data_IF_665699955311
#
_entry.id   IF_665699955311
#
_cell.length_a   1.000
_cell.length_b   1.000
_cell.length_c   1.000
_cell.angle_alpha   90.00
_cell.angle_beta   90.00
_cell.angle_gamma   90.00
#
_symmetry.space_group_name_H-M   'P 1'
#
loop_
_entity.id
_entity.type
_entity.pdbx_description
1 polymer ?
#
# COMPACT_ATOMS: atom_id res chain seq x y z
N UNK A 1 6.63 -13.23 -1.14
CA UNK A 1 6.08 -13.90 -2.14
C UNK A 1 4.50 -13.78 -2.02
N UNK A 2 3.76 -13.77 -3.49
CA UNK A 2 2.01 -13.54 -2.90
C UNK A 2 1.87 -15.04 -3.20
N UNK A 3 0.83 -15.04 -1.78
CA UNK A 3 -0.20 -16.57 -1.81
C UNK A 3 0.59 -17.71 -0.93
N UNK A 4 0.28 -18.74 -1.08
CA UNK A 4 1.20 -19.93 -1.21
C UNK A 4 2.13 -20.19 -1.95
N UNK A 5 3.03 -21.11 -1.42
CA UNK A 5 4.67 -21.14 -2.78
C UNK A 5 3.66 -22.03 -3.41
N UNK A 6 4.11 -22.42 -4.74
CA UNK A 6 3.89 -22.78 -5.98
C UNK A 6 4.03 -24.04 -5.95
N UNK A 7 4.59 -24.58 -5.63
CA UNK A 7 4.87 -26.17 -5.36
C UNK A 7 3.87 -26.67 -4.87
N UNK A 8 3.12 -26.08 -3.42
CA UNK A 8 2.15 -26.34 -2.57
C UNK A 8 0.78 -26.50 -3.20
N UNK A 9 0.77 -25.78 -4.76
CA UNK A 9 -0.76 -25.72 -5.05
C UNK A 9 -0.82 -26.42 -6.21
N UNK A 10 -1.94 -27.36 -5.92
CA UNK A 10 -2.97 -27.75 -7.23
C UNK A 10 -3.19 -26.90 -8.08
N UNK A 11 -3.03 -27.80 -10.03
CA UNK A 11 -3.48 -27.03 -10.92
C UNK A 11 -4.37 -26.11 -11.08
N UNK A 12 -5.47 -26.84 -10.28
CA UNK A 12 -6.79 -25.98 -10.26
C UNK A 12 -6.80 -24.87 -9.39
N UNK A 13 -6.09 -24.75 -8.10
CA UNK A 13 -5.76 -23.37 -7.57
C UNK A 13 -5.12 -22.64 -8.29
N UNK A 14 -4.03 -22.99 -8.66
CA UNK A 14 -2.67 -22.36 -9.98
C UNK A 14 -3.60 -21.73 -10.59
N UNK A 15 -4.86 -22.60 -11.53
CA UNK A 15 -5.51 -21.63 -12.69
C UNK A 15 -6.46 -20.59 -11.94
N UNK A 16 -7.13 -21.07 -10.65
CA UNK A 16 -7.93 -19.88 -10.66
C UNK A 16 -7.27 -18.52 -10.01
N UNK A 17 -6.06 -18.76 -9.29
CA UNK A 17 -4.91 -17.96 -8.84
C UNK A 17 -4.48 -16.74 -9.92
N UNK A 18 -4.30 -17.44 -10.85
CA UNK A 18 -3.87 -16.73 -12.20
C UNK A 18 -5.28 -15.97 -13.22
N UNK A 19 -6.66 -16.29 -12.71
CA UNK A 19 -7.49 -15.96 -13.19
C UNK A 19 -8.34 -14.78 -12.34
N UNK A 20 -8.44 -15.26 -11.14
CA UNK A 20 -8.79 -14.10 -10.27
C UNK A 20 -8.09 -12.68 -9.84
N UNK A 21 -6.88 -13.19 -9.92
CA UNK A 21 -5.92 -11.95 -9.26
C UNK A 21 -5.29 -11.27 -10.63
N UNK A 22 -4.89 -12.14 -11.56
CA UNK A 22 -4.13 -11.74 -12.79
C UNK A 22 -5.19 -11.32 -14.18
N UNK A 23 -6.29 -11.46 -14.07
CA UNK A 23 -7.02 -12.04 -15.12
C UNK A 23 -6.05 -12.19 -16.34
N UNK A 24 -5.62 -14.14 -16.02
CA UNK A 24 -5.48 -14.62 -17.27
C UNK A 24 -6.24 -15.87 -17.40
N UNK A 25 -6.96 -16.32 -18.48
CA UNK A 25 -7.42 -16.85 -18.72
C UNK A 25 -6.93 -17.90 -19.98
N UNK A 26 -6.06 -17.63 -20.45
CA UNK A 26 -5.72 -18.62 -21.61
C UNK A 26 -4.51 -19.06 -20.94
N UNK A 27 -4.87 -21.13 -20.43
CA UNK A 27 -3.55 -22.23 -20.45
C UNK A 27 -3.28 -22.85 -21.64
N UNK A 28 -3.52 -22.78 -22.65
CA UNK A 28 -3.52 -23.73 -23.95
C UNK A 28 -2.21 -24.07 -23.79
N UNK A 29 -0.79 -23.20 -23.89
CA UNK A 29 0.17 -23.32 -23.57
C UNK A 29 0.50 -24.25 -22.66
N UNK A 30 -0.40 -24.77 -21.81
CA UNK A 30 0.19 -25.07 -20.59
C UNK A 30 -0.26 -26.65 -20.20
N UNK A 31 0.84 -28.03 -20.88
CA UNK A 31 -0.07 -28.97 -20.86
C UNK A 31 0.40 -29.79 -19.54
N UNK A 32 1.35 -30.08 -18.70
CA UNK A 32 1.71 -30.39 -17.41
C UNK A 32 1.50 -29.32 -16.23
N UNK A 33 1.04 -29.91 -15.16
CA UNK A 33 0.78 -29.05 -13.72
C UNK A 33 2.17 -28.02 -13.51
N UNK A 34 3.83 -28.43 -14.18
CA UNK A 34 4.66 -27.88 -14.45
C UNK A 34 4.44 -26.37 -14.98
N UNK A 35 3.92 -26.91 -16.28
CA UNK A 35 3.76 -25.15 -17.00
C UNK A 35 2.73 -24.41 -16.28
N UNK A 36 1.99 -24.49 -16.12
CA UNK A 36 1.09 -23.74 -14.84
C UNK A 36 1.80 -23.30 -13.57
N UNK A 37 2.67 -23.96 -13.15
CA UNK A 37 3.80 -23.71 -11.96
C UNK A 37 4.66 -22.50 -12.27
N UNK A 38 5.35 -22.90 -13.75
CA UNK A 38 6.10 -21.74 -14.01
C UNK A 38 5.55 -20.69 -15.20
N UNK A 39 4.17 -20.50 -15.48
CA UNK A 39 3.69 -19.14 -15.75
C UNK A 39 3.18 -18.65 -14.40
N UNK A 40 2.70 -19.48 -13.27
CA UNK A 40 1.98 -18.46 -12.42
C UNK A 40 3.67 -18.12 -11.51
N UNK A 41 4.66 -18.68 -11.08
CA UNK A 41 5.67 -17.98 -11.01
C UNK A 41 6.34 -16.81 -11.67
N UNK A 42 6.34 -16.49 -12.99
CA UNK A 42 6.28 -15.42 -14.09
C UNK A 42 5.66 -14.69 -13.71
N UNK A 43 4.28 -15.05 -13.77
CA UNK A 43 3.16 -14.05 -13.65
C UNK A 43 2.92 -13.05 -12.12
N UNK A 44 3.64 -13.69 -10.83
CA UNK A 44 3.31 -12.83 -9.57
C UNK A 44 4.92 -12.36 -9.90
N UNK A 45 5.64 -12.41 -10.25
CA UNK A 45 7.16 -11.72 -10.40
C UNK A 45 6.86 -10.40 -11.37
N UNK A 46 6.12 -10.60 -12.51
CA UNK A 46 5.65 -9.69 -13.75
C UNK A 46 4.90 -8.39 -13.49
N UNK A 47 3.08 -9.58 -13.86
CA UNK A 47 1.97 -8.61 -13.26
C UNK A 47 1.88 -8.06 -11.69
N UNK A 48 0.72 -7.10 -11.86
CA UNK A 48 0.16 -7.10 -10.55
C UNK A 48 -1.26 -7.16 -10.28
N UNK A 49 -1.64 -8.02 -9.15
CA UNK A 49 -2.94 -8.53 -8.76
C UNK A 49 -3.45 -6.85 -8.83
N UNK A 50 -4.67 -7.23 -9.52
CA UNK A 50 -5.36 -6.15 -10.20
C UNK A 50 -6.94 -6.87 -9.47
N UNK A 51 -6.96 -7.90 -9.69
CA UNK A 51 -9.09 -8.68 -9.45
C UNK A 51 -9.72 -8.14 -10.14
N UNK A 52 -9.23 -7.99 -11.72
CA UNK A 52 -10.01 -7.62 -12.68
C UNK A 52 -10.50 -6.24 -12.58
N UNK A 53 -9.56 -5.47 -11.72
CA UNK A 53 -9.78 -3.92 -11.52
C UNK A 53 -9.04 -3.17 -12.75
N UNK A 54 -9.86 -1.94 -13.15
CA UNK A 54 -8.80 -1.26 -14.13
C UNK A 54 -7.44 0.12 -13.15
N UNK A 55 -6.77 -0.19 -12.99
CA UNK A 55 -6.01 1.07 -12.00
C UNK A 55 -5.83 2.24 -13.46
N UNK A 56 -5.48 3.37 -12.76
CA UNK A 56 -5.30 4.35 -13.35
C UNK A 56 -3.49 4.53 -13.76
N UNK A 57 -2.81 5.72 -13.97
CA UNK A 57 -1.82 5.94 -14.18
C UNK A 57 -0.81 6.06 -12.82
N UNK A 58 0.11 4.99 -13.32
CA UNK A 58 1.41 5.16 -12.53
C UNK A 58 2.77 5.86 -12.42
N UNK A 59 2.89 7.04 -11.99
CA UNK A 59 4.01 7.68 -11.84
C UNK A 59 5.46 6.77 -10.85
N UNK A 60 6.07 7.20 -11.69
CA UNK A 60 7.75 6.79 -11.49
C UNK A 60 8.76 8.37 -11.17
N UNK A 61 8.64 8.39 -9.76
CA UNK A 61 9.51 9.95 -9.54
C UNK A 61 10.73 9.22 -8.69
N UNK A 62 11.92 10.12 -9.01
CA UNK A 62 13.28 9.67 -8.10
C UNK A 62 14.54 8.62 -9.03
N UNK A 63 14.73 7.62 -8.53
CA UNK A 63 15.77 6.98 -9.46
C UNK A 63 15.36 5.78 -9.88
N UNK A 64 15.33 5.96 -11.29
CA UNK A 64 14.64 4.91 -12.66
C UNK A 64 15.86 3.86 -12.88
N UNK A 65 17.27 4.34 -12.05
CA UNK A 65 17.98 3.34 -13.08
C UNK A 65 18.65 2.08 -12.25
N UNK A 66 18.94 2.44 -10.61
CA UNK A 66 19.45 1.93 -9.70
C UNK A 66 19.19 2.18 -8.23
N UNK A 67 17.55 2.14 -7.78
CA UNK A 67 17.40 2.91 -6.57
C UNK A 67 17.45 1.37 -5.51
N UNK A 68 17.95 2.11 -4.83
CA UNK A 68 18.40 1.04 -3.55
C UNK A 68 17.16 1.09 -2.44
N UNK A 69 15.94 1.86 -2.35
CA UNK A 69 14.63 1.23 -2.19
C UNK A 69 13.72 2.06 -2.31
N UNK A 70 12.68 1.30 -2.41
CA UNK A 70 11.40 1.69 -2.81
C UNK A 70 10.20 2.69 -2.02
N UNK A 71 9.51 3.34 -2.24
CA UNK A 71 8.17 3.60 -1.31
C UNK A 71 6.97 3.89 -2.28
N UNK A 72 5.98 3.37 -1.86
CA UNK A 72 4.62 3.41 -2.77
C UNK A 72 4.07 4.96 -1.92
N UNK A 73 3.45 5.73 -2.67
CA UNK A 73 2.50 6.43 -2.37
C UNK A 73 1.60 7.42 -2.57
N UNK A 74 0.54 6.55 -1.95
CA UNK A 74 -0.55 6.04 -2.17
C UNK A 74 -1.60 7.48 -2.08
N UNK A 75 -2.57 7.46 -3.10
CA UNK A 75 -3.22 8.84 -2.63
C UNK A 75 -4.39 8.77 -1.85
N UNK A 76 -5.42 9.68 -1.35
CA UNK A 76 -6.55 9.78 -0.56
C UNK A 76 -8.19 9.75 -2.02
N UNK A 77 -8.95 9.42 -1.53
CA UNK A 77 -10.37 9.16 -2.11
C UNK A 77 -10.76 10.43 -3.13
N UNK A 78 -10.74 10.53 -4.17
CA UNK A 78 -10.92 10.85 -5.12
C UNK A 78 -9.80 11.89 -6.35
N UNK A 79 -8.63 11.29 -5.50
CA UNK A 79 -7.42 12.06 -5.87
C UNK A 79 -6.68 10.94 -7.03
N UNK A 80 -5.44 11.57 -7.21
CA UNK A 80 -4.69 10.46 -8.53
C UNK A 80 -3.49 10.11 -7.76
N UNK A 81 -2.47 9.87 -8.58
CA UNK A 81 -1.25 9.52 -8.75
C UNK A 81 -0.19 11.42 -8.96
N UNK A 82 -0.98 12.50 -9.40
CA UNK A 82 -0.63 13.27 -9.96
C UNK A 82 -0.72 14.31 -8.49
N UNK A 83 -1.96 14.12 -7.55
CA UNK A 83 -2.22 15.11 -6.37
C UNK A 83 -0.92 14.94 -5.88
N UNK A 84 0.38 13.85 -5.44
CA UNK A 84 1.58 13.73 -5.03
C UNK A 84 2.52 13.77 -5.44
N UNK A 85 2.68 13.94 -6.51
CA UNK A 85 3.79 14.04 -7.28
C UNK A 85 4.44 15.20 -6.77
N UNK A 86 4.56 15.95 -5.86
CA UNK A 86 5.01 17.47 -6.13
C UNK A 86 5.91 16.88 -4.46
N UNK A 87 5.31 16.04 -3.89
CA UNK A 87 5.85 15.61 -2.40
C UNK A 87 6.94 14.71 -3.19
N UNK A 88 6.47 13.68 -4.03
CA UNK A 88 7.22 12.63 -4.77
C UNK A 88 8.53 13.29 -4.92
N UNK A 89 8.40 14.17 -5.88
CA UNK A 89 9.39 14.90 -6.25
C UNK A 89 10.38 15.77 -5.46
N UNK A 90 9.58 16.81 -4.38
CA UNK A 90 10.98 17.01 -3.13
C UNK A 90 11.68 16.06 -2.17
N UNK A 91 10.72 14.80 -2.02
CA UNK A 91 11.34 14.06 -1.32
C UNK A 91 12.85 13.35 -2.74
N UNK A 92 12.39 12.94 -3.33
CA UNK A 92 13.09 12.32 -4.12
C UNK A 92 14.61 13.09 -4.43
N UNK A 93 14.62 14.64 -4.55
CA UNK A 93 15.58 15.23 -4.36
C UNK A 93 16.36 14.81 -3.44
N UNK A 94 16.20 14.82 -1.70
CA UNK A 94 16.21 14.69 -1.36
C UNK A 94 17.03 12.86 -0.70
N UNK A 95 16.58 12.26 -1.13
CA UNK A 95 16.46 10.97 -1.33
C UNK A 95 16.45 10.55 -2.55
N UNK A 96 17.65 10.55 -3.03
CA UNK A 96 18.39 10.43 -4.47
C UNK A 96 18.53 9.05 -4.73
N UNK A 97 18.24 8.19 -3.60
CA UNK A 97 18.42 6.72 -4.00
C UNK A 97 17.35 5.91 -3.74
N UNK A 98 16.12 6.23 -3.59
CA UNK A 98 15.00 5.91 -3.55
C UNK A 98 14.30 6.23 -5.12
N UNK A 99 13.50 5.22 -5.22
CA UNK A 99 12.58 5.19 -6.28
C UNK A 99 11.26 5.50 -6.04
N UNK A 100 9.78 6.35 -5.97
CA UNK A 100 8.78 6.94 -5.63
C UNK A 100 7.80 5.87 -6.73
N UNK A 101 6.97 5.36 -6.40
CA UNK A 101 5.63 4.49 -7.04
C UNK A 101 4.19 5.31 -6.71
N UNK A 102 4.02 6.32 -7.00
CA UNK A 102 2.73 6.64 -6.97
C UNK A 102 1.03 6.33 -7.86
N UNK A 103 0.64 5.03 -7.68
CA UNK A 103 0.08 4.27 -8.22
C UNK A 103 -1.67 5.15 -8.09
N UNK A 104 -2.49 5.35 -9.35
CA UNK A 104 -3.54 5.75 -9.36
C UNK A 104 -4.95 4.70 -8.96
N UNK A 105 -5.56 5.13 -8.24
CA UNK A 105 -6.80 3.84 -7.63
C UNK A 105 -7.79 4.05 -9.24
N UNK A 106 -8.30 2.38 -9.03
CA UNK A 106 -9.17 2.60 -10.25
C UNK A 106 -10.81 3.24 -9.74
N UNK A 107 -11.44 3.46 -10.93
CA UNK A 107 -12.61 4.72 -10.67
C UNK A 107 -13.77 3.57 -10.80
N UNK A 108 -14.33 4.05 -9.23
CA UNK A 108 -15.11 2.91 -8.62
C UNK A 108 -16.64 3.86 -8.23
N UNK A 109 -17.81 3.35 -8.62
CA UNK A 109 -18.75 4.28 -7.80
C UNK A 109 -18.81 4.15 -5.77
N UNK A 110 -18.79 5.50 -5.15
CA UNK A 110 -18.41 5.65 -4.13
C UNK A 110 -20.03 5.81 -3.20
N UNK A 111 -20.12 5.25 -1.77
CA UNK A 111 -21.62 5.28 -1.18
C UNK A 111 -21.91 6.71 -0.85
N UNK A 112 -21.05 7.04 0.31
CA UNK A 112 -20.82 8.32 0.96
C UNK A 112 -20.78 9.42 0.06
N UNK A 113 -20.42 9.15 -1.22
CA UNK A 113 -20.58 10.48 -2.35
C UNK A 113 -22.27 10.60 -3.25
N UNK A 114 -22.90 9.21 -2.68
CA UNK A 114 -24.21 9.14 -3.45
C UNK A 114 -23.56 8.29 -4.96
N UNK A 115 -23.01 7.41 -4.19
CA UNK A 115 -22.84 6.79 -5.83
C UNK A 115 -21.82 6.93 -6.60
N UNK A 116 -21.37 8.59 -6.92
CA UNK A 116 -20.66 9.26 -7.90
C UNK A 116 -19.23 8.27 -7.93
N UNK A 117 -18.85 8.44 -9.32
CA UNK A 117 -17.75 7.71 -9.96
C UNK A 117 -16.67 8.59 -9.50
N UNK A 118 -15.23 7.55 -8.80
CA UNK A 118 -14.18 8.80 -8.41
C UNK A 118 -13.12 7.46 -8.60
N UNK A 119 -11.66 7.97 -8.49
CA UNK A 119 -10.53 7.34 -8.30
C UNK A 119 -10.92 6.48 -6.84
N UNK A 120 -11.18 5.52 -6.08
CA UNK A 120 -11.11 4.84 -4.92
C UNK A 120 -10.76 3.44 -4.47
N UNK A 121 -10.02 3.58 -3.43
CA UNK A 121 -9.22 2.30 -3.26
C UNK A 121 -10.50 1.10 -2.52
N UNK A 122 -11.35 1.51 -2.01
CA UNK A 122 -12.31 0.89 -1.50
C UNK A 122 -13.74 1.90 -0.95
N UNK A 123 -15.04 1.21 -1.17
CA UNK A 123 -15.78 1.35 -0.62
C UNK A 123 -16.49 2.29 0.24
N UNK A 124 -17.03 3.70 0.86
CA UNK A 124 -17.16 3.63 2.07
C UNK A 124 -18.91 3.84 2.02
N UNK A 125 -19.60 3.40 2.75
CA UNK A 125 -21.07 3.48 3.03
C UNK A 125 -21.45 4.22 4.25
N UNK A 126 -22.48 5.11 4.70
CA UNK A 126 -23.30 5.13 5.42
C UNK A 126 -23.79 4.15 5.69
N UNK A 127 -24.04 4.08 7.29
CA UNK A 127 -24.94 3.26 8.16
C UNK A 127 -26.41 3.99 8.07
N UNK A 128 -27.51 3.18 7.51
CA UNK A 128 -28.97 3.79 7.70
C UNK A 128 -29.42 3.76 9.02
N UNK A 129 -28.82 3.74 9.89
CA UNK A 129 -29.13 3.77 11.71
C UNK A 129 -27.85 4.61 12.45
N UNK A 130 -27.50 5.55 12.14
CA UNK A 130 -27.25 6.88 13.31
C UNK A 130 -25.75 6.96 13.60
N UNK A 131 -24.59 6.84 12.71
CA UNK A 131 -23.31 7.91 13.11
C UNK A 131 -22.57 6.12 13.06
N UNK A 132 -22.39 5.79 11.63
CA UNK A 132 -21.24 5.18 11.42
C UNK A 132 -21.04 5.24 9.93
N UNK A 133 -20.05 5.23 9.86
CA UNK A 133 -19.10 4.66 7.74
C UNK A 133 -19.14 3.22 8.21
N UNK A 134 -18.98 2.35 7.38
CA UNK A 134 -18.78 0.85 6.76
C UNK A 134 -17.76 0.69 5.46
N UNK A 135 -16.50 0.57 6.15
CA UNK A 135 -15.44 0.11 5.01
C UNK A 135 -15.90 -0.81 4.51
N UNK A 136 -15.43 -1.25 3.01
CA UNK A 136 -15.51 -2.54 2.29
C UNK A 136 -14.06 -3.05 2.51
N UNK A 137 -14.16 -4.18 3.86
CA UNK A 137 -12.53 -4.98 4.57
C UNK A 137 -12.14 -5.73 3.24
N UNK A 138 -13.12 -6.03 2.21
CA UNK A 138 -12.12 -6.88 1.14
C UNK A 138 -11.79 -6.16 0.19
N UNK A 139 -12.57 -4.80 -0.26
CA UNK A 139 -11.55 -4.17 -1.32
C UNK A 139 -10.55 -2.94 -0.47
N UNK A 140 -10.46 -3.56 0.91
CA UNK A 140 -9.39 -2.53 1.12
C UNK A 140 -7.93 -3.82 1.28
N UNK A 141 -8.35 -4.91 1.44
CA UNK A 141 -7.16 -6.47 1.23
C UNK A 141 -6.81 -6.64 -0.25
N UNK A 142 -8.04 -6.15 -1.31
CA UNK A 142 -7.64 -6.16 -2.66
C UNK A 142 -7.12 -4.93 -3.06
N UNK A 143 -7.26 -3.78 -2.82
CA UNK A 143 -5.78 -2.27 -2.73
C UNK A 143 -4.74 -2.81 -2.05
N UNK A 144 -4.91 -3.68 -1.18
CA UNK A 144 -3.23 -3.81 -0.52
C UNK A 144 -2.52 -4.76 -1.34
N UNK A 145 -3.28 -5.74 -1.98
CA UNK A 145 -2.60 -6.64 -2.50
C UNK A 145 -2.20 -6.00 -3.94
N UNK A 146 -2.98 -5.21 -4.45
CA UNK A 146 -2.53 -4.60 -5.82
C UNK A 146 -1.29 -3.69 -4.89
N UNK A 147 -1.11 -2.83 -4.22
CA UNK A 147 -0.19 -2.24 -3.72
C UNK A 147 1.32 -3.23 -3.14
N UNK A 148 1.26 -4.15 -2.67
CA UNK A 148 1.91 -5.17 -2.71
C UNK A 148 2.64 -5.07 -3.67
N UNK A 149 1.83 -5.87 -4.91
CA UNK A 149 2.20 -6.62 -5.91
C UNK A 149 2.95 -5.85 -6.53
N UNK A 150 2.75 -4.31 -6.74
CA UNK A 150 3.33 -3.27 -7.58
C UNK A 150 4.77 -2.96 -7.02
N UNK A 151 4.97 -3.09 -5.70
CA UNK A 151 6.58 -2.66 -4.96
C UNK A 151 7.36 -3.82 -5.21
N UNK A 152 6.68 -5.38 -5.41
CA UNK A 152 7.37 -6.68 -5.51
C UNK A 152 7.67 -6.88 -6.92
N UNK A 153 6.95 -6.49 -7.71
CA UNK A 153 7.59 -6.55 -9.24
C UNK A 153 8.27 -5.20 -9.67
N UNK A 154 8.47 -4.03 -9.11
CA UNK A 154 9.20 -3.20 -9.49
C UNK A 154 10.63 -3.31 -8.48
N UNK A 155 10.34 -4.16 -7.23
CA UNK A 155 11.71 -4.67 -6.77
C UNK A 155 12.53 -5.72 -7.54
N UNK A 156 11.62 -6.51 -8.18
CA UNK A 156 12.12 -7.44 -9.08
C UNK A 156 12.40 -6.83 -10.19
N UNK A 157 12.18 -6.07 -10.94
CA UNK A 157 12.79 -4.76 -12.14
C UNK A 157 14.19 -4.18 -11.87
N UNK A 158 13.89 -3.40 -10.58
CA UNK A 158 15.32 -2.84 -9.93
C UNK A 158 16.20 -3.36 -9.34
N UNK A 159 16.07 -4.55 -9.01
CA UNK A 159 16.74 -5.75 -8.44
C UNK A 159 17.03 -5.19 -6.57
N UNK A 160 15.87 -4.60 -6.30
CA UNK A 160 16.05 -3.71 -4.85
C UNK A 160 15.48 -4.82 -4.39
N UNK A 161 16.05 -5.50 -2.59
CA UNK A 161 15.62 -6.30 -1.83
C UNK A 161 14.03 -6.38 -1.33
N UNK A 162 13.75 -7.07 -1.16
CA UNK A 162 11.84 -6.57 -1.59
C UNK A 162 11.69 -6.36 0.26
N UNK A 163 12.63 -6.44 0.98
CA UNK A 163 12.11 -5.66 2.27
C UNK A 163 12.88 -4.23 2.54
N UNK A 164 13.15 -3.85 1.61
CA UNK A 164 13.62 -2.21 1.26
C UNK A 164 12.29 -1.76 0.57
N UNK A 165 11.36 -1.82 1.63
CA UNK A 165 10.38 -1.01 1.03
C UNK A 165 9.56 -0.47 1.93
N UNK A 166 8.99 0.81 1.40
CA UNK A 166 7.74 1.70 2.77
C UNK A 166 6.78 1.59 1.70
N UNK A 167 5.48 1.22 2.74
CA UNK A 167 4.11 1.51 2.10
C UNK A 167 3.71 3.26 2.44
N UNK A 168 3.69 4.02 2.22
CA UNK A 168 3.15 5.20 2.48
C UNK A 168 1.64 5.66 1.76
N UNK A 169 0.97 6.61 2.74
CA UNK A 169 -0.18 6.51 1.70
C UNK A 169 -1.46 8.31 2.87
N UNK A 170 -1.81 8.48 1.79
CA UNK A 170 -2.88 9.36 2.58
C UNK A 170 -4.34 9.07 2.71
N UNK A 171 -5.41 9.44 3.50
CA UNK A 171 -6.28 9.31 3.67
C UNK A 171 -6.55 7.91 3.58
N UNK A 172 -7.42 7.47 2.23
CA UNK A 172 -7.51 5.80 2.06
C UNK A 172 -6.17 5.11 2.08
N UNK A 173 -5.34 5.93 0.93
CA UNK A 173 -4.09 5.08 0.57
C UNK A 173 -3.36 4.87 2.15
N UNK A 174 -3.34 5.72 3.36
CA UNK A 174 -2.61 5.28 4.21
C UNK A 174 -3.59 4.15 4.62
N UNK A 175 -5.18 3.86 5.17
CA UNK A 175 -5.37 2.76 5.46
C UNK A 175 -4.96 1.30 4.60
N UNK A 176 -4.91 1.49 3.12
CA UNK A 176 -4.27 1.02 2.06
C UNK A 176 -2.49 0.45 2.86
N UNK A 177 -2.07 1.70 3.10
CA UNK A 177 -0.55 1.25 3.13
C UNK A 177 0.03 0.39 4.69
N UNK A 178 -0.75 0.81 5.16
CA UNK A 178 -1.45 -0.01 7.02
C UNK A 178 -1.69 -1.29 6.46
N UNK A 179 -2.54 -1.31 5.82
CA UNK A 179 -3.02 -2.96 5.27
C UNK A 179 -2.40 -4.01 4.73
N UNK A 180 -1.18 -2.94 3.90
CA UNK A 180 -0.62 -3.60 2.94
C UNK A 180 0.88 -4.00 3.61
N UNK A 181 1.25 -3.20 4.69
CA UNK A 181 2.35 -3.45 5.59
C UNK A 181 2.10 -4.22 6.34
N UNK A 182 1.16 -4.27 6.95
CA UNK A 182 1.15 -5.49 8.53
C UNK A 182 1.04 -7.08 7.83
N UNK A 183 0.27 -7.21 6.43
CA UNK A 183 0.30 -8.23 5.58
C UNK A 183 1.06 -9.06 4.76
N UNK A 184 1.83 -7.89 4.68
CA UNK A 184 3.18 -8.47 3.58
C UNK A 184 3.64 -9.42 4.06
N UNK A 185 3.87 -10.73 3.43
CA UNK A 185 4.73 -11.76 3.92
C UNK A 185 6.26 -11.34 3.49
N UNK A 186 6.80 -10.41 3.01
CA UNK A 186 8.10 -10.09 2.74
C UNK A 186 7.66 -8.70 3.66
N UNK A 187 8.55 -9.05 4.90
CA UNK A 187 8.49 -7.51 5.92
C UNK A 187 9.11 -6.19 5.18
N UNK A 188 8.25 -5.34 5.16
CA UNK A 188 9.11 -3.68 4.60
C UNK A 188 9.78 -3.03 5.50
N UNK A 189 10.25 -2.15 5.31
CA UNK A 189 11.25 -1.57 5.66
C UNK A 189 10.45 -0.75 7.29
N UNK A 190 8.88 -0.56 6.35
CA UNK A 190 8.44 0.46 7.07
C UNK A 190 6.81 0.91 7.00
N UNK A 191 6.11 1.95 7.43
CA UNK A 191 4.79 2.00 6.60
C UNK A 191 4.55 3.64 7.70
N UNK A 192 4.17 4.51 6.47
CA UNK A 192 3.41 6.32 6.95
C UNK A 192 2.62 6.17 6.34
N UNK A 193 1.02 6.38 7.41
CA UNK A 193 -0.08 6.82 7.25
C UNK A 193 -0.45 8.60 7.64
N UNK A 194 -0.66 8.79 6.72
CA UNK A 194 -0.51 10.75 6.68
C UNK A 194 -2.26 10.33 6.82
N UNK A 195 -2.81 11.63 7.75
CA UNK A 195 -4.36 11.97 7.89
C UNK A 195 -4.79 10.19 7.52
N UNK A 196 -4.51 9.18 8.66
CA UNK A 196 -5.57 7.90 8.02
C UNK A 196 -5.47 7.07 9.89
N UNK A 197 -6.06 5.87 9.19
CA UNK A 197 -6.68 5.12 10.55
C UNK A 197 -6.12 3.51 10.08
N UNK A 198 -6.72 3.04 11.20
CA UNK A 198 -6.30 1.33 10.94
C UNK A 198 -7.75 0.93 10.45
N UNK A 199 -7.96 0.12 9.82
CA UNK A 199 -9.32 -0.59 9.91
C UNK A 199 -9.42 -2.14 8.72
N UNK A 200 -10.70 -2.50 8.96
CA UNK A 200 -10.93 -4.00 8.33
C UNK A 200 -9.46 -5.11 9.11
N UNK A 201 -9.81 -5.12 10.25
CA UNK A 201 -9.40 -5.53 11.74
C UNK A 201 -9.67 -7.41 11.34
N UNK A 202 -11.08 -7.58 11.24
CA UNK A 202 -11.47 -8.68 10.67
C UNK A 202 -10.29 -9.77 9.87
N UNK A 203 -10.30 -8.80 8.58
CA UNK A 203 -9.57 -9.15 7.71
C UNK A 203 -7.90 -9.39 7.95
N UNK A 204 -7.73 -8.04 8.46
CA UNK A 204 -5.48 -8.02 8.47
C UNK A 204 -5.31 -8.93 9.95
N UNK A 205 -5.92 -9.05 11.01
CA UNK A 205 -5.52 -9.95 12.21
C UNK A 205 -5.25 -10.98 11.31
N UNK A 206 -5.94 -12.12 10.94
CA UNK A 206 -5.49 -13.51 10.67
C UNK A 206 -4.46 -13.92 10.06
N UNK A 207 -3.91 -12.33 9.25
CA UNK A 207 -3.26 -12.00 8.00
C UNK A 207 -1.79 -11.61 8.63
N UNK A 208 -1.59 -10.75 10.08
CA UNK A 208 -0.70 -9.97 10.29
C UNK A 208 0.44 -10.83 11.04
N UNK A 209 1.57 -10.46 10.43
CA UNK A 209 2.66 -11.11 10.58
C UNK A 209 4.27 -10.11 10.81
N UNK A 210 3.81 -8.89 10.63
CA UNK A 210 5.10 -8.15 10.66
C UNK A 210 4.59 -6.78 12.13
N UNK A 211 5.18 -7.86 12.90
CA UNK A 211 4.93 -6.55 14.65
C UNK A 211 6.09 -6.33 14.88
N UNK A 212 7.29 -6.16 13.76
CA UNK A 212 8.84 -5.59 14.48
C UNK A 212 8.89 -4.22 13.34
N UNK A 213 7.29 -3.85 12.71
CA UNK A 213 7.38 -3.27 11.82
C UNK A 213 7.21 -1.46 12.27
N UNK A 214 8.51 -0.76 11.76
CA UNK A 214 7.79 1.17 11.96
C UNK A 214 6.92 1.29 11.13
N UNK A 215 6.24 1.99 12.18
CA UNK A 215 5.12 2.92 11.78
C UNK A 215 5.06 4.09 12.27
N UNK A 216 4.82 5.33 11.36
CA UNK A 216 4.46 6.61 11.28
C UNK A 216 3.34 6.92 10.95
N UNK A 217 2.96 7.37 11.76
CA UNK A 217 1.79 8.33 11.87
C UNK A 217 1.61 9.56 11.87
N UNK A 218 1.03 10.08 11.05
CA UNK A 218 1.11 11.66 10.76
C UNK A 218 0.08 12.15 11.06
N UNK A 219 -0.96 13.38 11.33
CA UNK A 219 -2.43 13.45 11.69
C UNK A 219 -2.49 14.69 11.44
N UNK A 220 -3.45 15.55 11.04
CA UNK A 220 -4.47 17.10 11.61
C UNK A 220 -5.32 17.07 13.03
N UNK A 221 -4.38 17.90 13.88
CA UNK A 221 -5.48 18.36 14.62
C UNK A 221 -6.21 19.03 15.21
N UNK A 222 -6.95 19.73 13.07
CA UNK A 222 -8.17 20.09 13.01
C UNK A 222 -8.68 19.48 11.98
N UNK A 223 -8.33 18.36 11.96
CA UNK A 223 -9.12 17.01 10.93
C UNK A 223 -10.51 17.18 10.98
N UNK A 224 -10.99 17.50 10.34
CA UNK A 224 -13.01 17.23 10.16
C UNK A 224 -13.68 16.23 9.15
N UNK A 225 -12.78 15.73 8.86
CA UNK A 225 -13.25 14.30 7.94
C UNK A 225 -12.56 13.21 8.57
N UNK A 226 -11.14 12.59 8.81
CA UNK A 226 -10.47 11.96 10.03
C UNK A 226 -10.89 12.77 11.26
N UNK A 227 -11.28 12.49 12.70
CA UNK A 227 -10.83 13.53 13.40
C UNK A 227 -9.52 12.84 13.71
N UNK A 228 -8.58 13.36 14.70
CA UNK A 228 -7.28 13.18 15.74
C UNK A 228 -7.48 12.03 16.19
N UNK A 229 -8.34 11.64 16.79
CA UNK A 229 -8.63 10.87 17.90
C UNK A 229 -8.48 9.00 17.12
N UNK A 230 -8.83 9.29 15.79
CA UNK A 230 -8.53 8.31 14.85
C UNK A 230 -7.26 7.86 14.61
N UNK A 231 -6.26 8.61 14.60
CA UNK A 231 -4.94 8.19 14.95
C UNK A 231 -4.25 7.67 16.33
N UNK A 232 -4.54 8.40 17.45
CA UNK A 232 -4.91 8.19 18.83
C UNK A 232 -5.23 6.38 18.88
N UNK A 233 -6.57 6.38 18.46
CA UNK A 233 -6.69 4.90 18.29
C UNK A 233 -6.08 3.90 17.27
N UNK A 234 -5.38 4.20 16.21
CA UNK A 234 -4.22 3.71 15.38
C UNK A 234 -3.45 3.31 16.25
N UNK A 235 -3.03 4.19 16.81
CA UNK A 235 -1.66 3.83 17.72
C UNK A 235 -1.69 2.86 18.50
N UNK A 236 -3.05 2.89 19.66
CA UNK A 236 -3.23 2.11 20.39
C UNK A 236 -3.41 0.51 20.14
N UNK A 237 -4.18 0.32 19.03
CA UNK A 237 -4.38 -0.55 18.21
C UNK A 237 -3.24 -1.43 17.90
N UNK A 238 -2.63 -1.04 17.42
CA UNK A 238 -1.28 -1.52 16.89
C UNK A 238 -0.17 -1.54 18.14
N UNK A 239 -0.19 -1.09 18.65
CA UNK A 239 0.86 -1.05 20.24
C UNK A 239 0.09 -2.61 20.60
N UNK A 240 -1.39 -2.11 20.74
CA UNK A 240 -2.03 -3.09 21.21
C UNK A 240 -1.93 -5.13 20.73
N UNK A 241 -1.60 -4.94 19.68
CA UNK A 241 -1.49 -6.29 18.49
C UNK A 241 0.11 -6.61 18.61
N UNK A 242 1.08 -5.40 19.55
CA UNK A 242 2.54 -5.91 19.60
C UNK A 242 3.21 -5.41 17.80
N UNK A 243 2.65 -4.47 17.44
CA UNK A 243 3.41 -3.50 16.52
C UNK A 243 3.87 -2.56 16.80
N UNK A 244 5.13 -2.40 16.13
CA UNK A 244 5.86 -1.36 16.80
C UNK A 244 7.27 -1.46 16.24
N UNK A 245 8.17 -0.38 16.59
CA UNK A 245 7.55 1.03 16.80
C UNK A 245 6.71 1.93 16.30
N UNK A 246 5.68 2.51 16.85
CA UNK A 246 4.74 3.67 16.83
C UNK A 246 5.02 5.03 16.49
N UNK A 247 5.15 5.49 16.09
CA UNK A 247 5.67 7.17 16.10
C UNK A 247 4.29 8.03 15.73
N UNK A 248 3.59 8.69 16.47
CA UNK A 248 2.50 9.61 16.13
C UNK A 248 3.11 11.19 16.54
N UNK A 249 2.88 11.65 15.16
CA UNK A 249 2.97 13.21 15.20
C UNK A 249 1.52 13.94 14.76
N UNK A 250 1.44 15.19 14.92
CA UNK A 250 0.37 15.88 15.00
C UNK A 250 0.92 17.04 14.37
N UNK A 251 -0.37 17.99 13.44
CA UNK A 251 0.09 18.80 13.14
C UNK A 251 -1.36 19.91 13.37
N UNK A 252 -1.57 21.14 13.21
CA UNK A 252 -2.16 22.47 12.88
C UNK A 252 -2.83 22.29 11.65
N UNK A 253 -3.34 21.43 11.28
CA UNK A 253 -3.76 21.14 9.82
C UNK A 253 -5.14 20.80 9.85
N UNK A 254 -6.02 21.18 8.97
CA UNK A 254 -7.39 20.12 8.45
C UNK A 254 -6.66 18.48 7.98
N UNK A 255 -7.77 18.35 7.07
CA UNK A 255 -7.44 16.96 6.27
C UNK A 255 -6.94 17.06 5.05
N UNK A 256 -5.62 17.56 5.60
CA UNK A 256 -4.42 17.96 4.57
C UNK A 256 -3.12 17.37 4.69
N UNK A 257 -2.30 18.08 3.59
CA UNK A 257 -0.81 17.97 4.37
C UNK A 257 0.24 19.11 5.05
N UNK A 258 1.25 18.64 5.22
CA UNK A 258 1.71 20.00 6.27
C UNK A 258 3.63 19.87 5.47
N UNK A 259 4.14 21.05 5.11
CA UNK A 259 5.49 21.27 5.28
C UNK A 259 6.24 20.30 6.62
N UNK A 260 5.81 20.55 7.77
CA UNK A 260 6.96 19.57 9.06
C UNK A 260 6.60 18.43 8.85
N UNK A 261 5.10 18.05 8.41
CA UNK A 261 4.99 16.23 7.93
C UNK A 261 5.67 16.05 6.66
N UNK A 262 6.10 16.31 5.78
CA UNK A 262 6.60 16.03 4.75
C UNK A 262 8.06 15.76 5.46
N UNK A 263 8.82 16.61 6.04
CA UNK A 263 10.00 16.72 7.02
C UNK A 263 10.61 15.41 7.51
N UNK A 264 9.37 15.37 8.10
CA UNK A 264 8.94 14.31 8.98
C UNK A 264 9.06 12.74 8.61
N UNK A 265 8.08 12.58 7.33
CA UNK A 265 8.11 11.53 6.84
C UNK A 265 9.49 11.34 6.07
N UNK A 266 10.22 12.62 5.67
CA UNK A 266 11.69 12.43 4.74
C UNK A 266 12.55 11.37 5.96
N UNK A 267 12.68 12.44 7.25
CA UNK A 267 13.20 11.16 8.71
C UNK A 267 13.13 10.34 8.57
N UNK A 268 11.89 10.24 8.27
CA UNK A 268 11.47 8.26 8.42
C UNK A 268 11.69 7.40 7.29
N UNK A 269 11.78 7.96 6.53
CA UNK A 269 12.55 7.31 5.02
C UNK A 269 14.04 7.00 5.05
N UNK A 270 14.80 8.07 5.91
CA UNK A 270 15.98 8.44 5.90
C UNK A 270 16.68 6.88 6.47
N UNK A 271 15.89 6.92 7.86
CA UNK A 271 15.75 5.91 9.21
C UNK A 271 15.80 4.64 8.72
N UNK A 272 14.60 4.45 7.60
CA UNK A 272 14.62 2.85 7.67
C UNK A 272 15.16 2.26 6.05
N UNK A 273 14.73 3.38 5.20
CA UNK A 273 15.48 3.28 3.90
C UNK A 273 17.59 4.07 3.90
N UNK A 274 18.21 3.83 4.46
CA UNK A 274 19.18 4.45 4.70
C UNK A 274 20.17 4.08 3.40
N UNK A 275 20.58 5.05 2.56
CA UNK A 275 21.43 5.26 1.43
C UNK A 275 22.54 4.18 1.44
N UNK A 276 23.17 3.58 0.27
CA UNK A 276 23.72 3.10 0.24
C UNK A 276 25.13 3.28 0.92
N UNK A 277 25.86 2.84 1.93
CA UNK A 277 27.32 3.22 2.51
C UNK A 277 28.21 3.23 1.69
N UNK A 278 27.90 5.04 1.22
CA UNK A 278 29.71 5.53 0.60
C UNK A 278 30.86 4.06 0.76
N UNK A 279 31.19 3.58 0.27
CA UNK A 279 31.99 2.76 0.77
C UNK A 279 33.91 3.73 0.69
N UNK A 280 34.13 3.78 1.70
CA UNK A 280 35.64 4.93 2.05
C UNK A 280 37.08 3.94 1.57
#
# INVERSE_FOLDING_TARGET
MFGTPVENLTANQIKEELRTLYGVSDFSGCIEQKDLQEKLEKTRETELITHGLKYGPLLQIGNRQSPSGIVTLTHGLGDSANGWESVAVELSRRLPHLLFLLPTASMQPVGINGGAVMNSWYDIRNVNSGNGVTEDAEAIIMSANYLKSLAYTASRRYQVPAGRVVYAGFSQGAVISLAAGLTARIAPAGVAALSGYFAAAEKILPQLCNKSLPVLLCHGTMDNIIPFSAAEKTKETLESLGVGPVTLYSYPMEHSSHPKEINDLEKFLQQVLPGPSSKS
#
